data_IF_492556269677
#
_entry.id   IF_492556269677
#
_cell.length_a   1.000
_cell.length_b   1.000
_cell.length_c   1.000
_cell.angle_alpha   90.00
_cell.angle_beta   90.00
_cell.angle_gamma   90.00
#
_symmetry.space_group_name_H-M   'P 1'
#
loop_
_entity.id
_entity.type
_entity.pdbx_description
1 polymer ?
#
# COMPACT_ATOMS: atom_id res chain seq x y z
N UNK A 1 -9.34 -13.58 -28.85
CA UNK A 1 -8.56 -13.37 -27.89
C UNK A 1 -9.29 -13.65 -26.13
N UNK A 2 -8.13 -14.80 -25.86
CA UNK A 2 -8.53 -14.69 -24.15
C UNK A 2 -7.95 -13.30 -23.08
N UNK A 3 -8.88 -13.23 -22.71
CA UNK A 3 -7.94 -12.15 -21.62
C UNK A 3 -7.38 -13.10 -20.66
N UNK A 4 -6.38 -12.69 -20.22
CA UNK A 4 -5.79 -13.25 -19.15
C UNK A 4 -6.56 -13.01 -17.41
N UNK A 5 -7.13 -13.98 -16.91
CA UNK A 5 -7.64 -14.36 -16.14
C UNK A 5 -6.94 -13.53 -14.72
N UNK A 6 -7.61 -13.29 -13.79
CA UNK A 6 -6.76 -12.25 -12.88
C UNK A 6 -5.77 -12.78 -11.97
N UNK A 7 -5.74 -14.40 -11.74
CA UNK A 7 -5.26 -15.33 -11.13
C UNK A 7 -3.87 -15.26 -12.19
N UNK A 8 -3.55 -14.94 -13.26
CA UNK A 8 -2.29 -15.32 -13.64
C UNK A 8 -1.61 -13.64 -13.66
N UNK A 9 -2.31 -12.60 -13.36
CA UNK A 9 -1.52 -11.27 -12.64
C UNK A 9 -0.71 -11.81 -11.07
N UNK A 10 -1.43 -12.26 -10.42
CA UNK A 10 -1.23 -12.15 -9.29
C UNK A 10 -0.18 -13.27 -9.09
N UNK A 11 0.07 -14.26 -9.69
CA UNK A 11 1.11 -15.19 -9.79
C UNK A 11 2.38 -14.24 -9.60
N UNK A 12 2.57 -13.43 -10.79
CA UNK A 12 3.59 -12.79 -11.44
C UNK A 12 3.91 -12.21 -10.59
N UNK A 13 3.56 -11.52 -9.21
CA UNK A 13 3.24 -10.62 -8.23
C UNK A 13 4.04 -11.65 -6.93
N UNK A 14 3.79 -12.72 -6.95
CA UNK A 14 4.21 -13.79 -6.02
C UNK A 14 5.75 -13.29 -5.50
N UNK A 15 6.72 -13.20 -6.20
CA UNK A 15 7.83 -12.82 -6.36
C UNK A 15 8.53 -11.44 -5.97
N UNK A 16 7.39 -10.74 -6.44
CA UNK A 16 7.97 -9.24 -6.70
C UNK A 16 8.07 -8.62 -4.99
N UNK A 17 9.09 -8.17 -4.18
CA UNK A 17 9.40 -7.92 -2.92
C UNK A 17 9.59 -6.21 -3.12
N UNK A 18 8.26 -5.83 -3.67
CA UNK A 18 8.51 -4.56 -4.10
C UNK A 18 9.07 -3.95 -2.62
N UNK A 19 8.55 -3.78 -1.68
CA UNK A 19 9.10 -3.06 -0.24
C UNK A 19 10.53 -2.95 -0.37
N UNK A 20 10.90 -4.41 -0.42
CA UNK A 20 12.76 -4.46 -0.53
C UNK A 20 13.37 -3.44 -2.05
N UNK A 21 12.48 -3.45 -2.81
CA UNK A 21 13.18 -3.08 -4.16
C UNK A 21 13.42 -1.53 -4.07
N UNK A 22 12.38 -0.83 -3.17
CA UNK A 22 11.55 0.49 -2.92
C UNK A 22 11.95 1.39 -1.83
N UNK A 23 13.25 0.53 -0.85
CA UNK A 23 13.75 1.10 0.22
C UNK A 23 14.81 1.72 -0.31
N UNK A 24 15.36 1.72 -1.11
CA UNK A 24 16.29 2.68 -2.22
C UNK A 24 15.60 3.97 -2.86
N UNK A 25 14.23 3.95 -3.50
CA UNK A 25 13.47 5.23 -3.57
C UNK A 25 13.51 6.08 -2.78
N UNK A 26 14.15 7.41 -3.33
CA UNK A 26 14.41 8.52 -2.04
C UNK A 26 12.83 8.89 -1.85
N UNK A 27 12.28 8.70 -0.98
CA UNK A 27 10.56 9.11 -0.69
C UNK A 27 10.70 10.53 -0.47
N UNK A 28 10.18 11.20 -1.33
CA UNK A 28 10.57 13.16 -1.45
C UNK A 28 9.48 13.18 -0.09
N UNK A 29 9.66 14.25 0.83
CA UNK A 29 9.00 14.68 2.04
C UNK A 29 8.01 15.01 1.77
N UNK A 30 7.24 13.75 1.68
CA UNK A 30 5.65 14.27 0.90
C UNK A 30 4.64 13.52 2.84
N UNK A 31 3.44 14.06 2.90
CA UNK A 31 2.54 13.54 3.83
C UNK A 31 2.16 12.36 3.74
N UNK A 32 2.13 11.83 2.48
CA UNK A 32 1.99 10.08 2.33
C UNK A 32 2.85 9.46 2.58
N UNK A 33 4.73 9.63 2.25
CA UNK A 33 5.51 9.28 3.12
C UNK A 33 5.79 9.31 4.45
N UNK A 34 5.57 10.11 5.12
CA UNK A 34 5.48 10.11 6.71
C UNK A 34 4.31 8.99 7.25
N UNK A 35 2.86 9.40 6.89
CA UNK A 35 2.22 8.08 6.86
C UNK A 35 2.64 6.81 6.53
N UNK A 36 3.50 6.47 5.42
CA UNK A 36 3.93 5.06 5.22
C UNK A 36 5.09 4.75 5.76
N UNK A 37 6.03 5.61 6.60
CA UNK A 37 6.96 4.77 7.69
C UNK A 37 6.06 4.60 9.25
N UNK A 38 4.64 5.45 9.51
CA UNK A 38 4.14 5.29 10.65
C UNK A 38 3.27 3.88 10.20
N UNK A 39 2.68 3.80 9.13
CA UNK A 39 2.28 2.06 8.52
C UNK A 39 3.00 0.84 9.20
N UNK A 40 4.40 1.57 7.86
CA UNK A 40 5.74 0.11 8.06
C UNK A 40 5.60 -0.28 9.26
N UNK A 41 6.11 1.16 10.67
CA UNK A 41 6.13 0.67 11.69
C UNK A 41 4.92 -0.21 12.35
N UNK A 42 3.87 0.39 12.39
CA UNK A 42 2.60 -0.77 12.80
C UNK A 42 2.41 -2.08 12.06
N UNK A 43 2.57 -2.20 10.89
CA UNK A 43 2.82 -3.48 10.44
C UNK A 43 4.21 -4.56 10.68
N UNK A 44 4.73 -3.80 10.76
CA UNK A 44 5.89 -4.69 11.13
C UNK A 44 6.13 -5.21 12.70
N UNK A 45 5.44 -4.67 13.61
CA UNK A 45 4.32 -5.24 14.37
C UNK A 45 3.63 -6.01 14.69
N UNK A 46 2.99 -5.67 13.80
CA UNK A 46 1.67 -6.98 13.73
C UNK A 46 1.92 -7.83 12.85
N UNK A 47 2.73 -8.06 12.24
CA UNK A 47 3.30 -9.65 11.74
C UNK A 47 4.48 -10.23 12.28
N UNK A 48 5.09 -9.43 12.91
CA UNK A 48 6.54 -9.94 13.36
C UNK A 48 6.12 -10.57 14.95
N UNK A 49 4.74 -9.82 15.46
CA UNK A 49 4.32 -10.21 17.12
C UNK A 49 2.99 -11.04 16.90
N UNK A 50 2.51 -11.38 15.68
CA UNK A 50 1.35 -11.82 15.89
C UNK A 50 1.19 -13.11 16.50
N UNK A 51 2.27 -13.84 17.13
CA UNK A 51 2.12 -14.90 17.45
C UNK A 51 1.85 -14.83 19.58
N UNK A 52 2.93 -13.86 19.76
CA UNK A 52 2.35 -13.08 21.40
C UNK A 52 1.52 -12.34 21.85
N UNK A 53 1.12 -11.72 20.85
CA UNK A 53 -0.04 -10.98 21.04
C UNK A 53 -1.31 -11.29 21.83
N UNK A 54 -2.18 -10.54 22.81
CA UNK A 54 -3.31 -11.65 23.02
C UNK A 54 -4.57 -10.93 22.29
N UNK A 55 -5.36 -11.88 21.35
CA UNK A 55 -6.39 -11.54 20.55
C UNK A 55 -6.74 -10.17 20.53
N UNK A 56 -7.55 -9.27 22.11
CA UNK A 56 -7.69 -7.68 21.92
C UNK A 56 -6.16 -7.14 21.81
N UNK A 57 -5.13 -7.52 21.69
CA UNK A 57 -4.43 -6.65 21.44
C UNK A 57 -3.50 -6.69 20.22
N UNK A 58 -4.12 -7.30 19.49
CA UNK A 58 -4.15 -7.90 17.92
C UNK A 58 -5.13 -7.27 17.32
N UNK A 59 -6.65 -7.15 17.47
CA UNK A 59 -7.14 -6.67 16.77
C UNK A 59 -7.11 -5.25 17.19
N UNK A 60 -6.33 -4.31 18.47
CA UNK A 60 -6.18 -3.34 18.40
C UNK A 60 -5.20 -2.63 17.63
N UNK A 61 -3.80 -3.43 17.40
CA UNK A 61 -3.17 -3.46 16.37
C UNK A 61 -3.44 -3.68 14.79
N UNK A 62 -4.61 -4.37 14.65
CA UNK A 62 -4.87 -3.97 12.99
C UNK A 62 -6.24 -2.93 12.82
N UNK A 63 -6.62 -2.34 13.56
CA UNK A 63 -7.19 -1.70 13.63
C UNK A 63 -6.97 -0.01 13.91
N UNK A 64 -5.73 -0.16 14.05
CA UNK A 64 -4.54 1.26 14.14
C UNK A 64 -4.14 0.88 12.64
N UNK A 65 -3.38 -0.45 12.07
CA UNK A 65 -3.03 -0.33 10.67
C UNK A 65 -4.18 -0.02 9.98
N UNK A 66 -5.22 -0.42 9.99
CA UNK A 66 -6.07 -0.31 8.70
C UNK A 66 -6.94 1.47 8.89
N UNK A 67 -7.01 1.96 10.06
CA UNK A 67 -6.65 3.20 10.35
C UNK A 67 -5.31 4.18 9.10
N UNK A 68 -4.18 3.95 9.44
CA UNK A 68 -3.45 4.28 8.81
C UNK A 68 -3.53 4.10 7.40
N UNK A 69 -3.65 2.94 7.34
CA UNK A 69 -4.11 2.57 5.10
C UNK A 69 -5.53 3.47 4.50
N UNK A 70 -6.69 3.79 5.37
CA UNK A 70 -7.07 4.06 4.73
C UNK A 70 -7.07 5.55 4.51
N UNK A 71 -6.42 6.53 5.75
CA UNK A 71 -5.42 7.85 5.69
C UNK A 71 -4.78 8.02 4.48
N UNK A 72 -3.81 6.83 4.28
CA UNK A 72 -2.86 6.98 2.85
C UNK A 72 -3.69 6.66 1.86
N UNK A 73 -4.71 5.80 1.98
CA UNK A 73 -5.41 6.06 0.17
C UNK A 73 -5.80 6.72 -0.23
N UNK A 74 -6.95 7.28 1.02
CA UNK A 74 -7.27 9.10 0.89
C UNK A 74 -6.48 9.99 0.34
N UNK A 75 -5.53 9.99 0.82
CA UNK A 75 -4.72 11.57 0.88
C UNK A 75 -4.22 11.80 -0.80
N UNK A 76 -4.35 12.91 -1.49
CA UNK A 76 -4.07 13.21 -2.92
C UNK A 76 -3.00 12.81 -3.21
N UNK A 77 -2.10 11.97 -4.40
CA UNK A 77 -0.77 11.71 -4.50
C UNK A 77 -0.57 12.92 -5.28
N UNK A 78 0.84 13.16 -5.02
CA UNK A 78 1.10 14.73 -5.49
C UNK A 78 2.31 14.50 -6.50
N UNK A 79 2.95 13.03 -6.19
CA UNK A 79 3.89 13.02 -7.03
C UNK A 79 4.13 10.88 -7.16
N UNK A 80 5.13 10.55 -8.52
CA UNK A 80 4.74 9.58 -8.66
C UNK A 80 5.06 8.71 -7.34
N UNK A 81 5.99 9.23 -6.72
CA UNK A 81 6.56 8.29 -5.15
C UNK A 81 5.13 8.25 -4.64
N UNK A 82 4.22 9.00 -4.57
CA UNK A 82 3.04 8.87 -3.22
C UNK A 82 2.58 7.82 -3.97
N UNK A 83 2.11 7.21 -5.38
CA UNK A 83 1.45 6.60 -5.75
C UNK A 83 1.76 5.44 -5.48
N UNK A 84 3.56 5.15 -5.90
CA UNK A 84 4.23 3.97 -5.50
C UNK A 84 3.64 3.66 -3.93
N UNK A 85 3.67 4.49 -3.30
CA UNK A 85 3.22 4.61 -1.61
C UNK A 85 2.22 3.92 -0.88
N UNK A 86 1.35 3.77 -2.44
CA UNK A 86 -0.11 4.15 -1.85
C UNK A 86 0.01 2.14 -2.16
N UNK A 87 0.35 2.23 -3.51
CA UNK A 87 0.29 0.76 -4.34
C UNK A 87 1.00 -0.03 -2.99
N UNK A 88 2.18 0.39 -2.43
CA UNK A 88 2.91 -0.48 -1.39
C UNK A 88 1.94 -1.17 0.02
N UNK A 89 1.44 0.06 -0.09
CA UNK A 89 -0.12 -0.38 1.13
C UNK A 89 -0.88 -1.12 0.93
N UNK A 90 -1.64 -0.72 -0.13
CA UNK A 90 -2.75 -1.30 -0.94
C UNK A 90 -2.40 -3.07 -0.78
N UNK A 91 -0.99 -3.42 -1.02
CA UNK A 91 -0.35 -4.52 -1.81
C UNK A 91 0.19 -5.21 0.12
N UNK A 92 0.17 -4.35 0.98
CA UNK A 92 0.46 -5.25 2.09
C UNK A 92 2.37 -5.34 2.23
N UNK A 93 3.05 -4.25 1.71
CA UNK A 93 4.80 -4.91 1.40
C UNK A 93 4.95 -5.61 0.04
N UNK A 94 3.83 -5.82 -0.86
CA UNK A 94 3.91 -6.48 -2.03
C UNK A 94 3.69 -8.03 -1.58
N UNK A 95 3.04 -8.38 -0.14
CA UNK A 95 2.79 -9.58 0.70
C UNK A 95 1.23 -9.95 0.27
N UNK A 96 0.18 -9.18 0.06
CA UNK A 96 -0.77 -9.50 0.24
C UNK A 96 -1.30 -8.37 -0.57
N UNK A 97 -2.60 -8.58 -1.26
CA UNK A 97 -3.64 -7.62 -1.70
C UNK A 97 -4.70 -7.56 -0.70
N UNK A 98 -4.79 -6.44 -0.27
CA UNK A 98 -5.80 -5.53 0.93
C UNK A 98 -6.57 -4.69 -0.52
N UNK A 99 -7.18 -5.47 -1.16
CA UNK A 99 -8.21 -5.18 -1.63
C UNK A 99 -9.33 -5.45 -1.32
N UNK A 100 -9.77 -4.78 -0.33
CA UNK A 100 -11.06 -4.83 0.31
C UNK A 100 -12.60 -4.69 -0.27
N UNK A 101 -12.58 -4.96 -2.05
CA UNK A 101 -13.76 -4.82 -2.45
C UNK A 101 -14.28 -3.48 -2.73
N UNK A 102 -13.50 -2.44 -2.74
CA UNK A 102 -13.92 -1.11 -2.30
C UNK A 102 -13.35 -0.03 -3.96
N UNK A 103 -12.70 -0.67 -4.66
CA UNK A 103 -12.20 0.51 -5.66
C UNK A 103 -10.78 1.13 -5.54
N UNK A 104 -10.28 0.72 -4.69
CA UNK A 104 -9.12 1.56 -3.91
C UNK A 104 -7.94 1.54 -5.13
N UNK A 105 -7.77 0.56 -5.50
CA UNK A 105 -7.17 -0.17 -6.60
C UNK A 105 -7.18 0.68 -7.88
N UNK A 106 -8.48 1.20 -8.47
CA UNK A 106 -8.74 1.88 -9.42
C UNK A 106 -8.65 3.63 -8.90
N UNK A 107 -8.57 4.14 -7.82
CA UNK A 107 -8.32 5.55 -7.43
C UNK A 107 -7.07 5.91 -7.99
N UNK A 108 -6.04 4.83 -7.19
CA UNK A 108 -4.56 4.87 -7.24
C UNK A 108 -4.35 5.24 -9.31
N UNK A 109 -4.85 4.32 -9.87
CA UNK A 109 -4.54 4.11 -11.27
C UNK A 109 -4.73 5.45 -11.89
N UNK A 110 -6.09 5.79 -11.66
CA UNK A 110 -6.51 6.99 -11.45
C UNK A 110 -5.63 8.19 -11.55
N UNK A 111 -5.51 8.13 -10.03
CA UNK A 111 -4.12 9.27 -9.82
C UNK A 111 -2.59 9.26 -10.69
N UNK A 112 -2.08 8.02 -10.80
CA UNK A 112 -1.24 7.40 -11.21
C UNK A 112 -1.27 8.16 -13.04
N UNK A 113 -2.20 8.18 -13.82
CA UNK A 113 -2.75 8.36 -14.94
C UNK A 113 -2.65 10.35 -14.89
N UNK A 114 -3.11 10.81 -13.90
CA UNK A 114 -3.59 12.03 -13.49
C UNK A 114 -1.70 12.61 -14.08
N UNK A 115 -1.11 12.26 -12.63
CA UNK A 115 0.79 12.47 -12.57
C UNK A 115 1.47 12.58 -13.97
N UNK A 116 0.63 11.26 -14.34
CA UNK A 116 2.04 11.01 -16.04
C UNK A 116 1.29 11.90 -16.91
N UNK A 117 -0.08 12.22 -16.84
CA UNK A 117 -0.74 13.15 -17.63
C UNK A 117 -0.49 14.63 -17.53
N UNK A 118 0.91 15.26 -16.45
CA UNK A 118 1.04 16.62 -16.29
C UNK A 118 -0.20 17.75 -15.50
N UNK A 119 -1.48 17.04 -15.65
CA UNK A 119 -2.62 17.02 -14.46
C UNK A 119 -2.58 17.39 -12.95
N UNK A 120 -1.31 18.38 -12.74
CA UNK A 120 -1.07 18.14 -11.11
C UNK A 120 -1.60 19.07 -10.69
N UNK A 121 -2.72 19.17 -9.54
CA UNK A 121 -3.23 20.51 -9.34
C UNK A 121 -2.34 21.54 -8.35
#
# INVERSE_FOLDING_TARGET
MAMPTTTALAAQFEHVNLGGRLAHVFFADTTISHMYREWKRHHAFATGSAAALSDADYDLAISGLRAIEKRVLSEPAESPTDVLVKLLVLTCDGQDFADNAAGSGMDILAEAQRIIEGRAR
#
